data_IF_585884508358
#
_entry.id   IF_585884508358
#
_cell.length_a   1.000
_cell.length_b   1.000
_cell.length_c   1.000
_cell.angle_alpha   90.00
_cell.angle_beta   90.00
_cell.angle_gamma   90.00
#
_symmetry.space_group_name_H-M   'P 1'
#
loop_
_entity.id
_entity.type
_entity.pdbx_description
1 polymer ?
#
# COMPACT_ATOMS: atom_id res chain seq x y z
N UNK A 1 10.44 0.15 6.42
CA UNK A 1 9.70 0.78 7.36
C UNK A 1 10.53 0.32 8.79
N UNK A 2 10.28 -0.71 9.30
CA UNK A 2 11.54 -0.84 10.58
C UNK A 2 13.04 -0.59 10.39
N UNK A 3 14.04 -1.10 9.03
CA UNK A 3 15.04 -0.42 8.99
C UNK A 3 14.80 1.00 9.58
N UNK A 4 14.05 1.61 8.64
CA UNK A 4 14.34 3.33 8.74
C UNK A 4 14.08 3.69 10.02
N UNK A 5 13.08 3.22 10.70
CA UNK A 5 13.04 3.65 12.15
C UNK A 5 14.14 3.52 12.81
N UNK A 6 14.84 1.96 12.82
CA UNK A 6 16.12 1.93 13.76
C UNK A 6 17.20 2.77 13.31
N UNK A 7 17.20 3.35 12.05
CA UNK A 7 18.31 4.32 11.68
C UNK A 7 18.25 5.62 12.60
N UNK A 8 16.90 5.89 12.63
CA UNK A 8 16.09 7.53 13.35
C UNK A 8 16.23 7.26 14.54
N UNK A 9 16.41 6.07 15.23
CA UNK A 9 16.57 5.96 16.99
C UNK A 9 17.75 6.13 16.93
N UNK A 10 19.23 4.97 16.23
CA UNK A 10 20.60 5.45 16.71
C UNK A 10 21.35 6.49 16.23
N UNK A 11 20.81 7.50 15.43
CA UNK A 11 21.91 8.39 14.50
C UNK A 11 20.54 9.41 15.39
N UNK A 12 21.64 10.97 15.65
CA UNK A 12 21.41 12.20 15.68
C UNK A 12 20.86 12.57 14.46
N UNK A 13 19.94 14.07 14.67
CA UNK A 13 19.37 14.72 13.66
C UNK A 13 18.23 14.30 12.83
N UNK A 14 17.36 13.73 13.38
CA UNK A 14 16.27 13.38 12.75
C UNK A 14 15.18 13.91 13.98
N UNK A 15 15.64 14.83 15.00
CA UNK A 15 14.75 15.89 15.92
C UNK A 15 13.68 16.13 15.01
N UNK A 16 12.76 16.30 16.19
CA UNK A 16 11.68 17.67 15.18
C UNK A 16 11.26 17.61 13.70
N UNK A 17 11.43 15.79 13.10
CA UNK A 17 11.85 15.78 11.46
C UNK A 17 10.01 15.00 11.22
N UNK A 18 9.72 15.07 10.58
CA UNK A 18 8.27 14.04 9.77
C UNK A 18 8.81 13.42 8.56
N UNK A 19 8.87 12.10 8.68
CA UNK A 19 9.32 11.64 6.96
C UNK A 19 7.93 10.93 6.08
N UNK A 20 7.68 10.89 5.40
CA UNK A 20 7.13 9.94 4.42
C UNK A 20 7.43 8.79 4.23
N UNK A 21 7.12 7.32 4.51
CA UNK A 21 7.06 6.15 4.89
C UNK A 21 6.92 5.51 3.46
N UNK A 22 7.39 6.01 2.12
CA UNK A 22 6.74 5.05 0.85
C UNK A 22 7.20 4.15 0.35
N UNK A 23 7.20 3.48 -0.65
CA UNK A 23 7.55 2.66 -1.37
C UNK A 23 8.43 3.03 -2.42
N UNK A 24 8.88 2.01 -3.25
CA UNK A 24 9.85 2.80 -4.14
C UNK A 24 9.25 3.07 -5.77
N UNK A 25 7.87 3.12 -5.82
CA UNK A 25 6.76 3.38 -6.59
C UNK A 25 5.52 3.69 -6.25
N UNK A 26 4.54 4.46 -6.60
CA UNK A 26 3.07 4.39 -6.50
C UNK A 26 2.66 3.34 -7.22
N UNK A 27 1.93 2.26 -6.79
CA UNK A 27 0.80 1.17 -7.38
C UNK A 27 -0.59 1.07 -7.47
N UNK A 28 -1.02 0.82 -8.35
CA UNK A 28 -2.27 1.01 -8.42
C UNK A 28 -3.05 -0.69 -8.44
N UNK A 29 -4.25 -0.59 -8.44
CA UNK A 29 -4.74 -2.04 -7.93
C UNK A 29 -4.53 -2.81 -9.65
N UNK A 30 -4.48 -2.76 -10.14
CA UNK A 30 -3.91 -3.35 -11.67
C UNK A 30 -2.50 -3.34 -11.87
N UNK A 31 -1.94 -2.86 -11.26
CA UNK A 31 0.18 -3.32 -10.73
C UNK A 31 -0.13 -4.61 -9.93
N UNK A 32 -0.63 -4.83 -8.57
CA UNK A 32 -1.30 -5.36 -8.02
C UNK A 32 -1.69 -6.77 -8.38
N UNK A 33 -2.86 -6.78 -9.44
CA UNK A 33 -3.31 -8.00 -9.78
C UNK A 33 -2.00 -8.58 -10.83
N UNK A 34 -1.19 -7.72 -11.29
CA UNK A 34 -0.66 -8.54 -12.25
C UNK A 34 0.38 -8.77 -11.65
N UNK A 35 0.95 -8.54 -10.57
CA UNK A 35 1.91 -9.02 -9.51
C UNK A 35 2.67 -10.59 -9.40
N UNK A 36 1.52 -11.28 -9.18
CA UNK A 36 1.18 -12.56 -9.22
C UNK A 36 1.43 -13.43 -10.15
N UNK A 37 0.93 -12.68 -11.60
CA UNK A 37 1.34 -13.49 -13.15
C UNK A 37 2.77 -13.22 -13.04
N UNK A 38 3.53 -12.40 -13.00
CA UNK A 38 4.78 -12.24 -12.91
C UNK A 38 5.83 -13.27 -12.20
N UNK A 39 5.27 -14.04 -10.93
CA UNK A 39 5.98 -14.50 -10.06
C UNK A 39 5.48 -16.03 -10.52
N UNK A 40 3.69 -16.55 -11.09
CA UNK A 40 3.29 -17.89 -11.41
C UNK A 40 2.61 -17.82 -12.15
N UNK A 41 2.68 -17.15 -13.66
CA UNK A 41 2.12 -17.54 -14.61
C UNK A 41 0.48 -17.65 -14.23
N UNK A 42 -0.27 -17.07 -13.45
CA UNK A 42 -1.53 -16.87 -13.32
C UNK A 42 -1.98 -15.60 -13.04
N UNK A 43 -2.65 -15.20 -14.11
CA UNK A 43 -3.73 -13.61 -14.04
C UNK A 43 -4.68 -13.65 -13.30
N UNK A 44 -4.61 -12.84 -12.38
CA UNK A 44 -5.86 -12.27 -11.93
C UNK A 44 -6.19 -10.66 -12.61
N UNK A 45 -7.23 -10.67 -12.86
CA UNK A 45 -7.99 -9.24 -13.61
C UNK A 45 -8.15 -8.06 -12.26
N UNK A 46 -8.17 -7.15 -12.20
CA UNK A 46 -8.88 -6.20 -11.10
C UNK A 46 -10.15 -5.63 -11.91
N UNK A 47 -10.85 -5.71 -10.98
CA UNK A 47 -12.50 -5.60 -11.43
C UNK A 47 -12.61 -4.39 -10.33
N UNK A 48 -13.24 -3.23 -11.04
CA UNK A 48 -13.73 -2.05 -10.73
C UNK A 48 -14.84 -2.76 -9.94
N UNK A 49 -15.58 -2.23 -8.75
CA UNK A 49 -16.90 -2.57 -8.53
C UNK A 49 -17.44 -1.58 -7.70
N UNK A 50 -18.95 -0.74 -7.58
CA UNK A 50 -19.28 -0.02 -6.75
C UNK A 50 -19.27 -0.43 -5.46
N UNK A 51 -19.19 0.46 -4.75
CA UNK A 51 -18.38 0.95 -3.00
C UNK A 51 -19.68 -0.08 -2.22
N UNK A 52 -20.98 0.06 -2.45
CA UNK A 52 -21.77 -0.81 -1.72
C UNK A 52 -21.85 -2.26 -2.34
N UNK A 53 -21.35 -2.92 -3.40
CA UNK A 53 -21.21 -4.02 -3.68
C UNK A 53 -20.52 -4.53 -2.92
N UNK A 54 -18.86 -4.23 -3.35
CA UNK A 54 -17.60 -4.36 -2.44
C UNK A 54 -18.08 -4.43 -0.96
N UNK A 55 -18.75 -3.54 -0.57
CA UNK A 55 -18.96 -3.95 1.36
C UNK A 55 -19.90 -5.38 1.56
N UNK A 56 -20.85 -5.54 0.60
CA UNK A 56 -21.51 -6.39 0.69
C UNK A 56 -21.20 -7.58 0.33
N UNK A 57 -20.49 -7.49 -0.41
CA UNK A 57 -19.66 -9.22 -1.10
C UNK A 57 -18.51 -9.27 0.08
N UNK A 58 -17.45 -8.50 0.98
CA UNK A 58 -16.80 -8.65 1.90
C UNK A 58 -17.88 -9.24 3.14
N UNK A 59 -18.85 -8.71 3.57
CA UNK A 59 -20.02 -9.25 4.82
C UNK A 59 -20.31 -10.88 4.00
N UNK A 60 -20.79 -10.75 2.74
CA UNK A 60 -21.14 -11.91 2.37
C UNK A 60 -20.01 -13.05 3.01
N UNK A 61 -18.80 -12.67 2.45
CA UNK A 61 -17.50 -13.51 2.84
C UNK A 61 -17.25 -13.87 3.84
N UNK A 62 -18.07 -13.17 4.85
CA UNK A 62 -17.93 -13.46 6.66
C UNK A 62 -17.24 -12.51 7.02
N UNK A 63 -16.51 -11.07 6.55
CA UNK A 63 -15.91 -10.68 7.09
C UNK A 63 -17.29 -9.46 8.28
N UNK A 64 -17.00 -8.99 9.62
CA UNK A 64 -17.67 -8.05 10.35
C UNK A 64 -17.90 -6.90 9.55
N UNK A 65 -19.76 -6.83 9.29
CA UNK A 65 -20.17 -5.22 8.79
C UNK A 65 -19.04 -4.09 9.41
N UNK A 66 -18.66 -3.57 10.37
CA UNK A 66 -17.68 -2.63 10.81
C UNK A 66 -16.53 -2.59 10.06
N UNK A 67 -15.93 -3.53 9.78
CA UNK A 67 -14.81 -3.77 9.12
C UNK A 67 -14.97 -3.75 7.47
N UNK A 68 -16.13 -4.58 7.03
CA UNK A 68 -16.59 -4.50 5.56
C UNK A 68 -16.31 -3.06 5.08
N UNK A 69 -16.65 -1.93 6.09
CA UNK A 69 -17.36 -0.88 5.83
C UNK A 69 -16.12 0.43 5.96
N UNK A 70 -15.13 -0.52 6.70
CA UNK A 70 -13.64 0.22 6.93
C UNK A 70 -13.12 0.04 5.68
N UNK A 71 -12.92 -1.29 5.36
CA UNK A 71 -12.05 -1.04 3.74
C UNK A 71 -12.74 -1.08 2.67
N UNK A 72 -14.05 -0.92 2.67
CA UNK A 72 -14.78 -0.10 1.54
C UNK A 72 -14.21 1.48 1.59
N UNK A 73 -14.08 2.09 2.70
CA UNK A 73 -13.50 3.33 2.93
C UNK A 73 -12.31 3.30 2.10
N UNK A 74 -11.11 2.85 2.66
CA UNK A 74 -10.16 2.61 1.90
C UNK A 74 -10.07 2.96 0.85
N UNK A 75 -10.74 1.43 -0.05
CA UNK A 75 -10.73 1.26 -1.21
C UNK A 75 -11.44 2.45 -1.93
N UNK A 76 -12.08 3.06 -1.64
CA UNK A 76 -13.04 4.54 -2.11
C UNK A 76 -11.67 5.35 -2.00
N UNK A 77 -11.31 5.87 -0.78
CA UNK A 77 -10.41 6.80 -0.58
C UNK A 77 -8.86 6.51 -1.82
N UNK A 78 -8.47 5.62 -1.52
CA UNK A 78 -7.55 4.74 -3.23
C UNK A 78 -7.81 5.33 -4.14
N UNK A 79 -9.25 4.80 -4.74
CA UNK A 79 -9.51 5.03 -5.73
C UNK A 79 -9.84 6.94 -5.81
N UNK A 80 -9.82 7.47 -5.20
CA UNK A 80 -10.19 9.23 -4.75
C UNK A 80 -8.49 9.54 -4.89
N UNK A 81 -7.41 8.91 -4.83
CA UNK A 81 -6.02 9.07 -5.03
C UNK A 81 -5.74 10.14 -3.49
N UNK A 82 -6.46 9.42 -2.41
CA UNK A 82 -6.03 10.45 -1.34
C UNK A 82 -4.71 9.81 -0.35
N UNK A 83 -4.54 8.17 -0.90
CA UNK A 83 -3.42 7.93 -0.82
C UNK A 83 -1.78 7.81 -1.75
N UNK A 84 -2.42 8.54 -2.92
CA UNK A 84 -1.15 8.54 -3.99
C UNK A 84 -0.32 9.39 -3.22
N UNK A 85 0.38 9.63 -2.80
CA UNK A 85 1.32 9.90 -1.72
C UNK A 85 2.29 9.27 -2.16
N UNK A 86 3.36 9.99 -2.45
CA UNK A 86 5.16 9.27 -2.99
C UNK A 86 6.01 10.49 -2.54
N UNK A 87 7.32 9.78 -1.62
CA UNK A 87 8.35 10.76 -1.18
C UNK A 87 9.55 9.57 -1.27
N UNK A 88 10.77 10.29 -1.71
CA UNK A 88 12.06 9.62 -1.33
C UNK A 88 12.92 9.49 -0.09
N UNK A 89 11.79 10.06 0.96
CA UNK A 89 12.86 10.07 2.20
C UNK A 89 13.16 8.23 2.85
N UNK A 90 12.38 7.43 2.58
CA UNK A 90 12.59 6.15 2.71
C UNK A 90 13.77 6.01 2.15
N UNK A 91 14.25 5.74 1.10
CA UNK A 91 14.90 5.70 0.09
C UNK A 91 16.50 6.28 0.50
N UNK A 92 16.34 8.02 1.15
CA UNK A 92 17.55 9.03 1.79
C UNK A 92 17.69 7.96 3.03
N UNK A 93 16.74 7.79 4.03
CA UNK A 93 17.20 7.03 5.32
C UNK A 93 18.02 5.95 5.34
N UNK A 94 17.55 5.02 4.46
CA UNK A 94 18.32 3.95 4.40
C UNK A 94 19.63 3.78 3.34
N UNK A 95 19.58 4.67 2.58
CA UNK A 95 20.43 4.61 1.72
C UNK A 95 20.38 3.43 0.19
N UNK A 96 19.61 2.56 0.28
CA UNK A 96 19.15 1.94 -0.46
C UNK A 96 17.76 2.00 -1.32
N UNK A 97 17.43 1.74 -2.26
CA UNK A 97 16.08 1.60 -3.44
C UNK A 97 14.96 0.49 -2.91
N UNK A 98 13.67 1.10 -1.86
CA UNK A 98 12.81 0.68 -1.13
C UNK A 98 12.40 -0.94 -2.14
N UNK A 99 12.20 -1.92 -1.62
CA UNK A 99 11.53 -3.17 -2.01
C UNK A 99 10.33 -2.94 -2.91
N UNK A 100 10.73 -3.46 -4.23
CA UNK A 100 9.60 -3.35 -4.93
C UNK A 100 8.27 -4.50 -4.61
N UNK A 101 7.32 -3.86 -5.09
CA UNK A 101 5.96 -5.19 -5.51
C UNK A 101 6.28 -6.30 -6.30
N UNK A 102 7.53 -6.34 -6.80
CA UNK A 102 7.50 -7.45 -7.75
C UNK A 102 9.16 -8.15 -7.55
N UNK A 103 9.86 -8.07 -6.18
CA UNK A 103 11.08 -8.23 -6.07
C UNK A 103 10.91 -7.78 -4.20
N UNK A 104 10.84 -9.14 -3.51
CA UNK A 104 10.65 -9.30 -2.07
C UNK A 104 12.22 -10.22 -2.01
#
# INVERSE_FOLDING_TARGET
MGEAAAIMLIQNGHENRSYEITGSKLNAYTDVAQAPFELTGRSSSYTDVEATAFAQQLIEGGVPEPLAFLQTGFATDIKNNQFGIFSEDLETLIGIKPASLNNT
#
